data_IF_367002431146
#
_entry.id   IF_367002431146
#
_cell.length_a   1.000
_cell.length_b   1.000
_cell.length_c   1.000
_cell.angle_alpha   90.00
_cell.angle_beta   90.00
_cell.angle_gamma   90.00
#
_symmetry.space_group_name_H-M   'P 1'
#
loop_
_entity.id
_entity.type
_entity.pdbx_description
1 polymer ?
#
# COMPACT_ATOMS: atom_id res chain seq x y z
N UNK A 1 8.48 -4.94 -4.46
CA UNK A 1 7.64 -4.80 -2.98
C UNK A 1 7.26 -3.42 -2.83
N UNK A 2 6.41 -3.06 -1.98
CA UNK A 2 5.33 -2.17 -1.66
C UNK A 2 5.85 -1.65 -0.66
N UNK A 3 5.30 -0.97 0.40
CA UNK A 3 5.24 -0.48 1.84
C UNK A 3 3.65 -0.49 2.21
N UNK A 4 3.49 -0.88 3.68
CA UNK A 4 2.16 0.18 4.46
C UNK A 4 2.45 1.31 4.43
N UNK A 5 3.36 2.54 3.92
CA UNK A 5 3.02 4.03 3.83
C UNK A 5 2.88 4.10 2.76
N UNK A 6 2.37 3.40 1.73
CA UNK A 6 1.52 3.97 0.47
C UNK A 6 0.28 4.17 0.92
N UNK A 7 0.00 3.74 2.18
CA UNK A 7 -1.86 4.19 2.60
C UNK A 7 -1.60 5.21 3.60
N UNK A 8 -0.37 5.89 3.53
CA UNK A 8 -0.25 7.23 5.11
C UNK A 8 -0.18 8.22 4.11
N UNK A 9 -1.12 8.16 2.80
CA UNK A 9 -0.87 9.82 2.31
C UNK A 9 -1.62 10.88 3.36
N UNK A 10 -2.83 10.47 3.68
CA UNK A 10 -3.50 11.57 4.43
C UNK A 10 -3.35 10.97 5.99
N UNK A 11 -2.77 10.32 6.33
CA UNK A 11 -2.41 10.49 8.15
C UNK A 11 -1.76 11.57 8.31
N UNK A 12 -1.82 12.26 9.84
CA UNK A 12 -1.98 13.33 10.37
C UNK A 12 -0.30 13.28 10.67
N UNK A 13 0.72 14.78 10.30
CA UNK A 13 1.77 15.14 9.97
C UNK A 13 2.88 14.08 11.11
N UNK A 14 3.83 13.25 10.29
CA UNK A 14 4.73 12.75 10.89
C UNK A 14 6.07 13.35 11.17
N UNK A 15 6.82 13.23 11.95
CA UNK A 15 8.21 13.44 11.84
C UNK A 15 9.36 13.14 10.86
N UNK A 16 9.07 12.41 9.85
CA UNK A 16 9.68 11.71 8.75
C UNK A 16 10.23 12.53 7.97
N UNK A 17 11.70 12.89 7.51
CA UNK A 17 11.78 13.59 6.49
C UNK A 17 11.32 12.23 5.67
N UNK A 18 11.29 12.99 4.04
CA UNK A 18 11.17 12.63 3.15
C UNK A 18 10.09 11.91 2.88
N UNK A 19 9.08 11.75 3.73
CA UNK A 19 7.91 10.67 3.63
C UNK A 19 7.07 10.90 2.43
N UNK A 20 6.80 12.13 2.33
CA UNK A 20 5.92 12.23 0.85
C UNK A 20 6.56 11.63 -0.04
N UNK A 21 7.70 11.63 -0.25
CA UNK A 21 8.61 11.09 -1.74
C UNK A 21 8.43 9.50 -1.45
N UNK A 22 8.99 8.81 -0.47
CA UNK A 22 8.53 7.59 -0.03
C UNK A 22 7.16 6.76 -0.32
N UNK A 23 6.03 8.01 0.11
CA UNK A 23 4.99 7.56 0.52
C UNK A 23 4.31 7.55 -0.67
N UNK A 24 4.43 8.38 -1.77
CA UNK A 24 3.70 8.46 -3.36
C UNK A 24 4.48 7.81 -3.86
N UNK A 25 5.81 7.10 -4.07
CA UNK A 25 6.69 6.32 -4.50
C UNK A 25 5.78 5.17 -4.60
N UNK A 26 5.73 4.60 -2.79
CA UNK A 26 4.89 3.26 -2.41
C UNK A 26 3.63 2.96 -3.11
N UNK A 27 2.87 3.61 -2.97
CA UNK A 27 1.68 4.40 -3.71
C UNK A 27 1.69 4.37 -4.74
N UNK A 28 2.27 4.87 -5.59
CA UNK A 28 2.70 4.04 -7.34
C UNK A 28 2.64 2.47 -7.11
N UNK A 29 3.46 1.88 -6.67
CA UNK A 29 3.73 0.77 -6.46
C UNK A 29 2.26 -0.09 -6.78
N UNK A 30 1.41 0.26 -5.77
CA UNK A 30 0.22 -0.25 -4.98
C UNK A 30 -1.07 -0.24 -6.21
N UNK A 31 -0.79 0.96 -7.01
CA UNK A 31 -1.73 1.81 -7.65
C UNK A 31 -1.54 1.20 -9.28
N UNK A 32 -0.30 1.00 -9.97
CA UNK A 32 0.41 0.24 -10.73
C UNK A 32 -0.57 -1.24 -11.03
N UNK A 33 -0.03 -2.27 -9.22
CA UNK A 33 -0.22 -3.02 -9.56
C UNK A 33 -1.14 -3.56 -9.59
N UNK A 34 -2.72 -3.55 -9.06
CA UNK A 34 -3.91 -3.02 -9.34
C UNK A 34 -4.00 -2.89 -10.53
N UNK A 35 -3.79 -1.96 -11.43
CA UNK A 35 -4.30 -1.86 -12.62
C UNK A 35 -3.13 -2.96 -13.49
N UNK A 36 -2.33 -3.43 -13.28
CA UNK A 36 -1.79 -4.39 -14.18
C UNK A 36 -1.66 -5.78 -14.17
N UNK A 37 -2.36 -6.13 -12.85
CA UNK A 37 -3.19 -6.71 -12.64
C UNK A 37 -4.84 -7.11 -13.06
N UNK A 38 -5.26 -6.06 -13.47
CA UNK A 38 -6.52 -6.34 -14.12
C UNK A 38 -6.05 -6.20 -15.86
N UNK A 39 -5.11 -5.89 -16.52
CA UNK A 39 -4.56 -5.78 -17.64
C UNK A 39 -4.20 -7.30 -17.87
N UNK A 40 -4.11 -7.79 -17.18
CA UNK A 40 -3.44 -9.42 -17.40
C UNK A 40 -4.02 -10.71 -16.85
N UNK A 41 -5.48 -9.86 -16.85
CA UNK A 41 -6.44 -10.97 -16.06
C UNK A 41 -6.84 -11.88 -17.43
N UNK A 42 -6.38 -13.30 -16.88
CA UNK A 42 -7.04 -14.63 -18.08
C UNK A 42 -5.08 -15.07 -18.77
N UNK A 43 -4.59 -14.13 -18.30
CA UNK A 43 -2.96 -14.60 -19.51
C UNK A 43 -2.76 -15.37 -18.38
N UNK A 44 -2.79 -16.00 -17.00
CA UNK A 44 -1.88 -16.97 -15.93
C UNK A 44 -0.92 -16.17 -14.74
N UNK A 45 -0.66 -14.97 -15.33
CA UNK A 45 0.19 -13.84 -15.00
C UNK A 45 -0.37 -13.39 -13.49
N UNK A 46 -0.22 -13.66 -12.19
CA UNK A 46 -0.24 -13.11 -11.16
C UNK A 46 0.90 -11.86 -11.01
N UNK A 47 0.22 -10.72 -10.30
CA UNK A 47 0.89 -9.45 -10.46
C UNK A 47 0.24 -9.35 -8.30
N UNK A 48 1.14 -9.13 -7.93
CA UNK A 48 1.19 -8.86 -5.99
C UNK A 48 2.03 -7.24 -6.00
N UNK A 49 1.23 -6.37 -5.16
CA UNK A 49 1.96 -5.46 -4.62
C UNK A 49 2.12 -6.01 -2.62
N UNK A 50 3.37 -6.69 -2.54
CA UNK A 50 3.02 -7.02 -1.01
C UNK A 50 3.76 -5.50 0.06
N UNK A 51 2.96 -5.14 0.80
CA UNK A 51 3.05 -4.08 1.55
C UNK A 51 3.21 -4.34 3.53
N UNK A 52 4.38 -4.96 3.20
CA UNK A 52 4.89 -4.86 4.27
C UNK A 52 5.00 -3.76 5.25
N UNK A 53 5.06 -3.79 6.92
CA UNK A 53 5.16 -2.51 7.91
C UNK A 53 6.80 -2.32 7.89
N UNK A 54 7.15 -2.20 9.37
CA UNK A 54 9.02 -2.34 9.37
C UNK A 54 9.36 -4.02 9.43
N UNK A 55 10.54 -3.99 8.27
CA UNK A 55 10.80 -5.58 8.34
C UNK A 55 12.32 -5.06 8.62
N UNK A 56 12.59 -6.02 10.06
CA UNK A 56 14.12 -6.32 10.47
C UNK A 56 14.93 -6.72 8.87
N UNK A 57 15.58 -5.65 8.38
CA UNK A 57 16.90 -5.77 7.42
C UNK A 57 18.14 -5.55 7.62
N UNK A 58 19.46 -6.43 7.00
CA UNK A 58 20.97 -6.26 7.40
C UNK A 58 20.97 -4.65 7.08
N UNK A 59 20.35 -4.10 5.79
CA UNK A 59 20.61 -2.96 5.51
C UNK A 59 20.47 -1.67 6.78
N UNK A 60 19.48 -1.89 7.62
CA UNK A 60 19.21 -1.02 8.64
C UNK A 60 20.76 -1.18 9.80
N UNK A 61 21.28 -2.18 9.88
CA UNK A 61 22.26 -2.46 10.98
C UNK A 61 23.39 -1.65 10.21
N UNK A 62 23.50 -1.83 8.79
CA UNK A 62 24.54 -1.44 7.83
C UNK A 62 24.66 -0.60 7.55
N UNK A 63 23.69 0.23 7.63
CA UNK A 63 23.42 1.93 7.67
C UNK A 63 23.30 2.69 8.70
N UNK A 64 24.04 2.01 10.02
CA UNK A 64 23.85 2.68 11.43
C UNK A 64 22.44 3.01 11.78
N UNK A 65 21.35 2.54 11.26
CA UNK A 65 20.01 2.96 11.21
C UNK A 65 19.07 2.34 12.42
N UNK A 66 20.17 1.23 12.72
CA UNK A 66 20.04 0.41 14.19
C UNK A 66 19.39 1.05 15.03
N UNK A 67 18.50 1.63 15.19
CA UNK A 67 18.13 2.61 16.52
C UNK A 67 17.42 1.83 17.64
N UNK A 68 17.71 1.74 18.67
CA UNK A 68 17.16 1.61 20.02
C UNK A 68 15.99 2.90 19.93
N UNK A 69 14.45 1.89 20.54
CA UNK A 69 13.69 2.84 19.99
C UNK A 69 12.78 3.33 19.30
N UNK A 70 12.72 2.49 18.26
CA UNK A 70 11.45 3.07 16.95
C UNK A 70 10.37 1.58 17.78
N UNK A 71 9.15 3.15 17.89
CA UNK A 71 8.33 2.67 18.85
C UNK A 71 7.25 1.75 18.02
N UNK A 72 7.73 1.07 16.67
CA UNK A 72 6.66 -0.30 15.69
C UNK A 72 7.76 -1.72 15.80
N UNK A 73 6.44 -2.43 15.95
CA UNK A 73 7.09 -3.64 15.94
C UNK A 73 7.37 -4.08 14.30
N UNK A 74 8.47 -5.10 14.48
CA UNK A 74 9.20 -5.22 13.14
C UNK A 74 9.05 -6.36 12.95
N UNK A 75 8.82 -7.02 11.71
CA UNK A 75 8.47 -8.04 11.48
C UNK A 75 9.81 -8.67 11.03
N UNK A 76 9.91 -10.57 10.85
CA UNK A 76 11.54 -11.12 10.47
C UNK A 76 10.97 -11.39 8.36
N UNK A 77 11.72 -11.04 7.84
CA UNK A 77 11.93 -11.32 6.61
C UNK A 77 11.23 -12.54 6.09
N UNK A 78 11.53 -13.55 6.69
CA UNK A 78 11.05 -14.96 6.46
C UNK A 78 9.77 -14.44 6.47
N UNK A 79 8.46 -14.29 7.38
CA UNK A 79 7.28 -14.05 7.78
C UNK A 79 6.73 -13.05 6.74
N UNK A 80 7.56 -11.84 6.24
CA UNK A 80 7.18 -10.99 5.16
C UNK A 80 6.85 -12.34 3.61
N UNK A 81 7.96 -12.73 3.58
CA UNK A 81 7.96 -13.46 2.00
C UNK A 81 7.29 -14.89 2.34
N UNK A 82 7.30 -15.33 3.36
CA UNK A 82 5.82 -16.78 3.29
C UNK A 82 4.66 -15.99 3.17
N UNK A 83 4.01 -14.68 3.95
CA UNK A 83 2.99 -13.90 3.92
C UNK A 83 2.60 -13.79 1.96
N UNK A 84 3.38 -13.45 1.78
CA UNK A 84 3.57 -12.82 0.05
C UNK A 84 3.35 -14.12 -0.36
N UNK A 85 3.65 -15.31 -0.28
CA UNK A 85 3.61 -16.51 -1.37
C UNK A 85 2.05 -16.99 -1.05
N UNK A 86 1.57 -16.83 0.34
CA UNK A 86 0.56 -16.71 0.72
C UNK A 86 -0.88 -16.28 0.19
N UNK A 87 -0.73 -15.28 -0.12
CA UNK A 87 -1.05 -13.63 -0.78
C UNK A 87 -1.18 -14.53 -1.87
N UNK A 88 -0.39 -14.90 -2.81
CA UNK A 88 -0.57 -15.15 -4.65
C UNK A 88 -1.48 -16.50 -4.36
N UNK A 89 -1.06 -17.50 -3.78
CA UNK A 89 -1.88 -18.37 -3.80
C UNK A 89 -3.73 -18.18 -3.38
N UNK A 90 -4.21 -17.20 -2.56
CA UNK A 90 -5.04 -16.68 -2.59
C UNK A 90 -5.99 -15.38 -3.63
N UNK A 91 -4.89 -15.43 -4.51
CA UNK A 91 -4.91 -14.36 -5.70
C UNK A 91 -4.79 -13.21 -5.24
N UNK A 92 -4.60 -12.57 -3.93
CA UNK A 92 -4.29 -11.32 -3.57
C UNK A 92 -3.15 -10.54 -4.25
N UNK A 93 -3.78 -9.55 -4.79
CA UNK A 93 -3.23 -8.55 -5.82
C UNK A 93 -2.55 -7.37 -4.68
N UNK A 94 -3.44 -7.36 -3.59
CA UNK A 94 -2.58 -6.03 -2.54
C UNK A 94 -2.31 -7.34 -1.16
N UNK A 95 -1.50 -7.44 -1.07
CA UNK A 95 -0.59 -8.17 0.39
C UNK A 95 -0.58 -7.58 1.58
N UNK A 96 -1.13 -7.24 2.90
CA UNK A 96 -0.38 -6.76 3.99
C UNK A 96 -0.11 -7.35 4.89
N UNK A 97 0.79 -7.83 4.93
CA UNK A 97 1.09 -8.82 6.13
C UNK A 97 0.77 -8.60 7.52
N UNK A 98 1.04 -8.08 8.08
CA UNK A 98 0.74 -7.88 9.29
C UNK A 98 -1.31 -7.26 9.33
N UNK A 99 -1.94 -7.35 8.29
CA UNK A 99 -3.11 -6.77 8.52
C UNK A 99 -3.89 -8.02 8.86
N UNK A 100 -5.49 -8.20 10.40
CA UNK A 100 -5.56 -9.22 10.46
C UNK A 100 -7.05 -9.12 10.12
N UNK A 101 -7.51 -7.82 9.98
CA UNK A 101 -8.34 -7.69 8.81
C UNK A 101 -8.81 -7.29 7.48
N UNK A 102 -8.67 -8.25 6.94
CA UNK A 102 -8.27 -7.83 5.51
C UNK A 102 -9.61 -7.31 4.84
N UNK A 103 -10.91 -7.47 4.81
CA UNK A 103 -11.69 -6.61 4.74
C UNK A 103 -11.33 -4.76 4.64
N UNK A 104 -10.59 -4.42 5.56
CA UNK A 104 -10.01 -3.13 5.30
C UNK A 104 -9.28 -2.44 3.79
N UNK A 105 -9.04 -3.50 2.69
CA UNK A 105 -8.28 -3.61 1.40
C UNK A 105 -9.38 -3.58 0.65
N UNK A 106 -10.60 -4.28 1.03
CA UNK A 106 -11.73 -4.39 0.14
C UNK A 106 -12.58 -2.63 0.44
N UNK A 107 -12.70 -2.03 1.35
CA UNK A 107 -13.53 -0.65 2.12
C UNK A 107 -12.42 0.01 1.50
N UNK A 108 -10.80 0.30 1.29
CA UNK A 108 -10.20 0.96 0.52
C UNK A 108 -10.79 0.74 -0.83
N UNK A 109 -10.55 0.23 -1.34
CA UNK A 109 -11.09 -0.56 -2.80
C UNK A 109 -11.75 0.34 -3.25
N UNK A 110 -13.12 -0.36 -2.28
CA UNK A 110 -14.57 -0.18 -2.84
C UNK A 110 -14.86 1.90 -2.59
N UNK A 111 -14.17 2.29 -1.64
CA UNK A 111 -14.25 3.98 -1.37
C UNK A 111 -13.37 4.75 -2.91
N UNK A 112 -12.33 3.91 -3.22
CA UNK A 112 -11.51 4.23 -4.44
C UNK A 112 -12.65 4.25 -5.80
N UNK A 113 -13.20 3.11 -6.15
CA UNK A 113 -14.18 3.08 -6.60
C UNK A 113 -15.09 4.03 -7.05
N UNK A 114 -16.06 4.08 -5.88
CA UNK A 114 -17.02 5.03 -5.46
C UNK A 114 -16.91 6.36 -5.84
N UNK A 115 -15.32 6.83 -5.51
CA UNK A 115 -15.10 8.09 -5.84
C UNK A 115 -14.70 8.51 -7.35
N UNK A 116 -13.83 7.11 -8.09
CA UNK A 116 -13.56 7.67 -9.64
C UNK A 116 -15.32 7.31 -9.84
N UNK A 117 -16.24 6.79 -10.05
CA UNK A 117 -17.12 6.54 -10.81
C UNK A 117 -17.79 7.53 -10.46
N UNK A 118 -18.85 8.45 -9.23
CA UNK A 118 -19.46 9.08 -8.94
C UNK A 118 -18.56 10.85 -9.14
N UNK A 119 -17.44 11.08 -8.99
CA UNK A 119 -16.57 11.96 -10.06
C UNK A 119 -16.81 12.32 -11.50
N UNK A 120 -17.06 10.86 -12.15
CA UNK A 120 -17.27 11.11 -13.58
C UNK A 120 -18.26 11.64 -13.88
N UNK A 121 -18.62 13.13 -13.67
CA UNK A 121 -19.31 13.79 -14.45
C UNK A 121 -18.87 15.11 -15.55
N UNK A 122 -19.98 15.77 -16.13
CA UNK A 122 -19.76 16.92 -16.95
C UNK A 122 -19.73 18.79 -16.26
N UNK A 123 -20.06 18.20 -14.89
CA UNK A 123 -20.89 19.15 -14.54
C UNK A 123 -19.79 19.28 -13.20
N UNK A 124 -19.62 20.69 -12.82
CA UNK A 124 -19.08 21.16 -11.22
C UNK A 124 -19.86 20.77 -9.99
N UNK A 125 -19.42 20.18 -8.44
CA UNK A 125 -19.86 19.65 -7.87
C UNK A 125 -20.55 21.35 -7.42
N UNK A 126 -21.36 21.27 -6.30
CA UNK A 126 -22.43 22.37 -6.08
C UNK A 126 -21.46 23.57 -5.23
N UNK A 127 -20.60 23.18 -4.35
CA UNK A 127 -19.38 23.75 -3.58
C UNK A 127 -18.39 24.36 -4.25
N UNK A 128 -17.92 23.95 -5.55
CA UNK A 128 -17.65 25.02 -6.40
C UNK A 128 -17.98 25.90 -7.56
N UNK A 129 -19.27 26.06 -7.39
CA UNK A 129 -20.32 26.80 -8.08
C UNK A 129 -19.73 28.02 -7.45
N UNK A 130 -19.74 29.28 -8.68
CA UNK A 130 -19.27 30.45 -8.44
C UNK A 130 -20.91 31.27 -7.36
N UNK A 131 -20.36 32.00 -6.44
CA UNK A 131 -21.54 32.22 -5.93
C UNK A 131 -22.63 32.98 -7.04
#
# INVERSE_FOLDING_TARGET
>A
MASLLAFSGSMPPQPLPYRATYAGAKAFQVAFSQALAGELAGTGVQVQACCPGLVETEFHKLAGLDRPGIPFPVMRPEDVAGAALAGLRLGEVVCVPGLQDRSLIDNVNEAQQALFLTAVTSGLASHYQPA
#
